data_IF_851979971920
#
_entry.id   IF_851979971920
#
_cell.length_a   1.000
_cell.length_b   1.000
_cell.length_c   1.000
_cell.angle_alpha   90.00
_cell.angle_beta   90.00
_cell.angle_gamma   90.00
#
_symmetry.space_group_name_H-M   'P 1'
#
loop_
_entity.id
_entity.type
_entity.pdbx_description
1 polymer ?
#
# COMPACT_ATOMS: atom_id res chain seq x y z
N UNK A 1 2.06 -10.36 8.22
CA UNK A 1 2.49 -8.99 7.75
C UNK A 1 3.94 -8.77 7.52
N UNK A 2 5.22 -8.71 8.77
CA UNK A 2 6.56 -8.47 8.64
C UNK A 2 7.53 -9.77 8.38
N UNK A 3 7.09 -10.59 7.51
CA UNK A 3 8.41 -11.85 7.38
C UNK A 3 9.59 -11.12 6.55
N UNK A 4 9.58 -9.98 5.87
CA UNK A 4 11.12 -9.84 5.33
C UNK A 4 10.95 -8.11 5.14
N UNK A 5 10.77 -6.92 6.04
CA UNK A 5 10.64 -6.07 5.94
C UNK A 5 12.02 -5.14 5.76
N UNK A 6 12.53 -5.50 6.52
CA UNK A 6 14.13 -5.14 6.71
C UNK A 6 14.76 -5.49 5.03
N UNK A 7 14.52 -6.28 4.54
CA UNK A 7 15.32 -6.98 3.23
C UNK A 7 14.71 -6.30 1.77
N UNK A 8 13.31 -5.72 2.48
CA UNK A 8 12.46 -5.65 0.66
C UNK A 8 12.19 -4.15 1.26
N UNK A 9 12.44 -3.23 1.93
CA UNK A 9 11.87 -1.62 2.28
C UNK A 9 13.73 -1.24 2.32
N UNK A 10 14.49 -1.63 3.56
CA UNK A 10 15.57 -0.89 3.63
C UNK A 10 16.53 -0.91 2.81
N UNK A 11 16.85 -2.17 2.58
CA UNK A 11 18.27 -2.06 1.40
C UNK A 11 18.23 -1.44 0.45
N UNK A 12 17.10 -1.67 -0.20
CA UNK A 12 16.99 -0.78 -1.36
C UNK A 12 16.82 0.26 -1.48
N UNK A 13 15.68 0.94 -1.02
CA UNK A 13 15.36 2.04 -0.85
C UNK A 13 16.12 3.05 0.29
N UNK A 14 16.67 2.57 1.19
CA UNK A 14 17.59 3.26 2.28
C UNK A 14 18.32 3.64 1.97
N UNK A 15 19.54 3.60 0.81
CA UNK A 15 20.92 4.37 0.23
C UNK A 15 19.85 6.26 -0.26
N UNK A 16 19.22 5.80 -0.99
CA UNK A 16 17.97 6.82 -2.14
C UNK A 16 17.16 7.86 -0.72
N UNK A 17 16.72 7.50 0.67
CA UNK A 17 16.35 7.98 1.45
C UNK A 17 17.21 8.79 2.46
N UNK A 18 18.43 8.02 2.97
CA UNK A 18 19.77 8.87 3.51
C UNK A 18 20.30 9.63 2.38
N UNK A 19 20.52 9.82 1.20
CA UNK A 19 20.80 11.14 0.29
C UNK A 19 20.01 11.94 -0.02
N UNK A 20 18.65 12.19 0.55
CA UNK A 20 17.76 12.98 0.58
C UNK A 20 17.77 13.97 1.93
N UNK A 21 18.37 13.08 2.80
CA UNK A 21 18.57 13.72 4.18
C UNK A 21 17.33 12.98 5.03
N UNK A 22 17.44 12.24 4.83
CA UNK A 22 16.29 11.02 5.81
C UNK A 22 16.87 10.11 6.78
N UNK A 23 16.45 10.55 8.26
CA UNK A 23 17.37 10.03 9.44
C UNK A 23 16.68 7.98 9.22
N UNK A 24 17.55 7.40 9.40
CA UNK A 24 17.23 5.64 9.34
C UNK A 24 16.60 5.37 10.41
N UNK A 25 15.92 5.01 10.09
CA UNK A 25 14.62 4.10 10.66
C UNK A 25 14.55 2.50 10.85
N UNK A 26 15.69 1.84 10.42
CA UNK A 26 15.33 0.59 10.71
C UNK A 26 15.43 -0.27 11.82
N UNK A 27 15.54 0.78 12.84
CA UNK A 27 15.07 -0.18 13.89
C UNK A 27 13.52 0.29 14.58
N UNK A 28 13.02 1.20 13.95
CA UNK A 28 11.56 1.16 14.25
C UNK A 28 11.04 -0.11 13.64
N UNK A 29 11.10 -0.28 12.53
CA UNK A 29 10.63 -1.91 11.62
C UNK A 29 10.80 -2.99 11.85
N UNK A 30 12.37 -3.03 12.92
CA UNK A 30 12.46 -4.17 13.26
C UNK A 30 12.28 -4.17 14.81
N UNK A 31 11.86 -3.67 15.47
CA UNK A 31 11.38 -3.17 17.02
C UNK A 31 9.69 -3.59 16.82
N UNK A 32 9.01 -3.01 15.81
CA UNK A 32 7.54 -3.49 15.43
C UNK A 32 7.94 -5.27 14.72
N UNK A 33 8.42 -5.34 14.21
CA UNK A 33 8.49 -7.00 13.69
C UNK A 33 8.75 -7.86 15.23
N UNK A 34 9.39 -7.53 16.05
CA UNK A 34 9.87 -8.45 17.25
C UNK A 34 8.93 -7.98 18.31
N UNK A 35 8.07 -6.85 18.45
CA UNK A 35 6.80 -6.68 18.95
C UNK A 35 5.83 -7.78 19.48
N UNK A 36 5.84 -8.18 17.99
CA UNK A 36 4.09 -9.22 17.92
C UNK A 36 5.08 -10.73 18.56
N UNK A 37 6.14 -10.92 18.57
CA UNK A 37 6.72 -12.67 19.08
C UNK A 37 7.11 -12.57 20.27
N UNK A 38 7.64 -10.86 20.88
CA UNK A 38 7.46 -10.93 22.22
C UNK A 38 6.30 -10.49 23.07
N UNK A 39 4.59 -10.89 22.20
CA UNK A 39 3.51 -10.44 22.88
C UNK A 39 3.31 -9.46 23.48
N UNK A 40 3.52 -8.16 23.24
CA UNK A 40 3.19 -6.77 23.15
C UNK A 40 1.65 -7.28 22.69
N UNK A 41 0.82 -6.03 23.47
CA UNK A 41 -0.78 -6.01 22.82
C UNK A 41 -0.92 -5.17 21.79
N UNK A 42 -2.25 -5.54 21.36
CA UNK A 42 -2.71 -4.58 19.60
C UNK A 42 -2.52 -3.14 19.75
N UNK A 43 -2.78 -2.59 21.29
CA UNK A 43 -2.62 -1.63 21.77
C UNK A 43 -0.77 -0.36 21.19
N UNK A 44 -0.15 -1.44 21.61
CA UNK A 44 1.73 -1.22 22.13
C UNK A 44 1.66 -1.42 20.40
N UNK A 45 1.60 -2.50 19.49
CA UNK A 45 1.53 -2.82 17.99
C UNK A 45 1.20 -1.80 17.08
N UNK A 46 0.16 -0.77 17.38
CA UNK A 46 -0.42 -0.18 16.77
C UNK A 46 -0.02 1.04 16.88
N UNK A 47 0.47 1.59 18.52
CA UNK A 47 1.15 2.38 18.67
C UNK A 47 2.44 3.10 17.78
N UNK A 48 3.43 1.22 17.74
CA UNK A 48 4.52 1.42 16.88
C UNK A 48 4.15 1.35 15.48
N UNK A 49 3.06 1.12 14.86
CA UNK A 49 3.10 1.10 13.76
C UNK A 49 2.33 2.65 13.64
N UNK A 50 2.06 3.28 14.33
CA UNK A 50 1.56 4.77 13.62
C UNK A 50 3.34 5.53 13.79
N UNK A 51 3.72 5.28 14.51
CA UNK A 51 5.33 6.00 14.53
C UNK A 51 5.67 5.84 13.53
N UNK A 52 6.18 4.21 12.95
CA UNK A 52 6.32 4.27 11.38
C UNK A 52 6.10 4.46 10.70
N UNK A 53 4.41 4.83 10.27
CA UNK A 53 3.58 5.47 9.34
C UNK A 53 4.00 7.11 9.47
N UNK A 54 3.95 8.25 10.47
CA UNK A 54 4.79 9.37 11.01
C UNK A 54 5.56 9.35 10.72
N UNK A 55 6.54 8.45 10.52
CA UNK A 55 8.20 8.63 10.34
C UNK A 55 8.31 8.23 8.39
N UNK A 56 7.90 7.96 7.90
CA UNK A 56 7.52 7.52 6.50
C UNK A 56 7.03 9.06 5.80
N UNK A 57 5.70 9.35 6.72
CA UNK A 57 5.09 10.67 5.99
C UNK A 57 6.14 12.22 6.17
N UNK A 58 6.92 12.15 7.42
CA UNK A 58 7.97 12.94 7.21
C UNK A 58 9.20 12.95 6.28
N UNK A 59 9.37 11.77 6.06
CA UNK A 59 10.46 11.41 4.65
C UNK A 59 10.15 11.47 3.70
N UNK A 60 8.74 11.59 3.12
CA UNK A 60 8.02 12.30 2.10
C UNK A 60 8.15 13.43 1.69
N UNK A 61 8.44 14.31 2.74
CA UNK A 61 8.51 15.58 2.34
C UNK A 61 9.41 16.09 2.19
N UNK A 62 10.90 15.15 1.85
CA UNK A 62 12.01 15.46 1.45
C UNK A 62 12.18 15.19 0.32
N UNK A 63 11.14 14.27 -0.60
CA UNK A 63 10.91 14.23 -2.10
C UNK A 63 11.69 15.09 -3.07
N UNK A 64 12.03 15.04 -4.33
CA UNK A 64 12.55 16.08 -4.81
C UNK A 64 11.17 16.72 -5.63
N UNK A 65 10.27 17.85 -5.50
CA UNK A 65 9.53 18.78 -6.33
C UNK A 65 9.87 18.44 -7.77
N UNK A 66 8.72 17.56 -8.22
CA UNK A 66 8.36 17.90 -10.12
C UNK A 66 7.53 18.19 -10.01
N UNK A 67 7.06 19.15 -9.76
CA UNK A 67 5.73 19.94 -10.09
C UNK A 67 4.12 19.32 -10.04
N UNK A 68 4.48 18.21 -9.65
CA UNK A 68 2.97 17.02 -9.14
C UNK A 68 2.02 17.90 -8.09
N UNK A 69 0.98 17.88 -8.50
CA UNK A 69 -0.10 18.18 -6.96
C UNK A 69 -0.11 16.82 -6.14
N UNK A 70 -0.28 17.20 -4.87
CA UNK A 70 -0.48 16.23 -4.03
C UNK A 70 -1.75 14.97 -4.30
N UNK A 71 -2.45 15.57 -4.99
CA UNK A 71 -3.60 14.16 -5.02
C UNK A 71 -3.04 14.24 -6.33
N UNK A 72 -2.76 14.78 -7.34
CA UNK A 72 -1.64 13.61 -8.40
C UNK A 72 -1.07 12.44 -8.05
N UNK A 73 0.23 12.63 -7.10
CA UNK A 73 0.72 11.91 -6.12
C UNK A 73 0.18 10.83 -5.44
N UNK A 74 -0.76 10.72 -4.55
CA UNK A 74 -1.51 10.27 -3.87
C UNK A 74 -2.82 8.79 -4.53
N UNK A 75 -3.05 10.06 -5.76
CA UNK A 75 -4.24 8.90 -6.81
C UNK A 75 -3.05 8.07 -7.97
N UNK A 76 -1.68 8.31 -7.28
CA UNK A 76 -0.58 6.95 -8.44
C UNK A 76 -0.23 6.46 -6.93
N UNK A 77 -0.13 7.08 -5.85
CA UNK A 77 0.50 6.19 -5.07
C UNK A 77 -0.66 4.82 -4.71
N UNK A 78 -2.23 5.53 -4.63
CA UNK A 78 -3.48 4.47 -4.12
C UNK A 78 -3.44 3.74 -5.73
N UNK A 79 -3.30 4.03 -7.05
CA UNK A 79 -3.14 3.27 -8.28
C UNK A 79 -1.93 2.22 -8.29
N UNK A 80 -0.67 2.60 -7.94
CA UNK A 80 0.26 1.31 -7.55
C UNK A 80 0.01 -0.02 -6.50
N UNK A 81 -0.53 0.52 -5.62
CA UNK A 81 -1.17 -0.01 -4.38
C UNK A 81 -1.95 -0.65 -5.25
N UNK A 82 -3.12 -0.36 -5.54
CA UNK A 82 -4.41 -1.73 -6.48
C UNK A 82 -3.77 -2.37 -7.11
N UNK A 83 -2.88 -1.90 -8.04
CA UNK A 83 -2.38 -3.16 -8.95
C UNK A 83 -1.40 -4.34 -8.40
N UNK A 84 -0.56 -3.84 -7.48
CA UNK A 84 0.24 -4.82 -6.40
C UNK A 84 -0.97 -5.89 -5.71
N UNK A 85 -2.17 -4.79 -5.46
CA UNK A 85 -3.10 -5.95 -4.79
C UNK A 85 -4.22 -7.40 -5.50
N UNK A 86 -3.97 -6.52 -7.27
CA UNK A 86 -4.48 -7.74 -8.19
C UNK A 86 -3.09 -8.18 -8.26
N UNK A 87 -1.80 -8.10 -8.38
CA UNK A 87 -1.42 -9.19 -8.94
C UNK A 87 -1.10 -9.99 -7.53
N UNK A 88 -0.63 -9.82 -6.27
CA UNK A 88 -1.00 -10.25 -5.28
C UNK A 88 -2.38 -11.57 -5.11
N UNK A 89 -3.36 -11.45 -5.18
CA UNK A 89 -4.36 -11.69 -5.34
C UNK A 89 -4.64 -13.20 -6.59
N UNK A 90 -3.95 -12.55 -7.40
CA UNK A 90 -3.75 -13.47 -8.95
C UNK A 90 -2.56 -14.91 -8.29
N UNK A 91 -1.26 -14.39 -7.54
CA UNK A 91 -0.19 -14.98 -6.67
C UNK A 91 -1.04 -16.36 -5.22
N UNK A 92 -1.73 -15.90 -5.29
CA UNK A 92 -2.49 -16.32 -3.47
C UNK A 92 -3.74 -17.57 -4.28
N UNK A 93 -4.13 -17.37 -6.11
CA UNK A 93 -4.66 -18.65 -6.51
C UNK A 93 -3.81 -19.71 -6.75
N UNK A 94 -2.65 -19.03 -6.83
CA UNK A 94 -1.58 -20.44 -7.39
C UNK A 94 -0.95 -20.90 -5.86
N UNK A 95 -0.40 -20.04 -5.36
CA UNK A 95 0.31 -20.28 -3.96
C UNK A 95 0.00 -19.94 -2.62
N UNK A 96 0.47 -20.28 -1.28
CA UNK A 96 0.16 -19.73 0.10
C UNK A 96 1.76 -19.19 0.11
N UNK A 97 2.67 -19.77 -0.35
CA UNK A 97 4.05 -19.49 0.01
C UNK A 97 4.29 -18.05 0.33
N UNK A 98 5.02 -17.52 1.27
CA UNK A 98 5.21 -16.31 1.78
C UNK A 98 3.79 -15.02 1.97
N UNK A 99 2.81 -15.55 1.93
CA UNK A 99 1.17 -14.99 2.30
C UNK A 99 1.30 -13.73 1.90
N UNK A 100 0.82 -14.74 -0.20
CA UNK A 100 0.97 -13.15 -0.90
C UNK A 100 -0.99 -12.88 -0.36
N UNK A 101 -1.73 -13.51 -0.21
CA UNK A 101 -2.98 -12.88 0.26
C UNK A 101 -3.05 -11.64 1.28
N UNK A 102 -2.32 -11.70 2.31
CA UNK A 102 -2.34 -10.95 3.57
C UNK A 102 -1.17 -9.98 2.98
N UNK A 103 0.17 -10.07 2.01
CA UNK A 103 0.45 -8.78 1.38
C UNK A 103 -0.82 -8.10 0.74
N UNK A 104 -1.50 -8.57 -0.10
CA UNK A 104 -2.78 -8.23 -1.62
C UNK A 104 -3.40 -7.36 -0.29
N UNK A 105 -3.84 -8.45 0.60
CA UNK A 105 -4.63 -7.28 1.70
C UNK A 105 -4.43 -6.07 2.32
N UNK A 106 -2.80 -6.01 2.60
CA UNK A 106 -2.01 -4.87 2.83
C UNK A 106 -2.10 -3.37 2.07
N UNK A 107 -1.74 -4.15 0.81
CA UNK A 107 -1.80 -3.30 -0.70
C UNK A 107 -2.86 -2.33 -0.99
N UNK A 108 -4.28 -3.23 -0.46
CA UNK A 108 -5.74 -2.46 -0.84
C UNK A 108 -5.42 -1.75 0.37
N UNK A 109 -5.44 -1.69 1.69
CA UNK A 109 -5.70 -0.86 2.62
C UNK A 109 -4.57 -0.05 2.31
N UNK A 110 -3.49 0.59 1.88
CA UNK A 110 -2.85 1.09 2.09
C UNK A 110 -3.08 2.31 0.50
N UNK A 111 -3.79 1.87 -0.28
CA UNK A 111 -4.18 1.80 -1.38
C UNK A 111 -5.49 3.38 -1.08
N UNK A 112 -6.55 2.63 -0.13
CA UNK A 112 -7.67 3.39 0.18
C UNK A 112 -6.98 4.42 1.31
N UNK A 113 -6.38 4.03 1.78
CA UNK A 113 -5.25 5.23 3.26
C UNK A 113 -4.95 6.12 2.36
N UNK A 114 -4.46 6.38 0.79
CA UNK A 114 -3.73 7.36 -0.36
C UNK A 114 -4.94 8.39 -0.48
N UNK A 115 -5.70 7.46 -1.25
CA UNK A 115 -7.03 8.00 -1.70
C UNK A 115 -7.72 8.72 -0.83
N UNK A 116 -8.25 8.37 0.29
CA UNK A 116 -8.61 8.98 1.36
C UNK A 116 -8.32 10.41 2.21
N UNK A 117 -6.67 10.26 1.99
CA UNK A 117 -5.57 11.78 2.30
C UNK A 117 -6.52 12.65 1.63
N UNK A 118 -6.70 12.86 0.38
CA UNK A 118 -6.23 13.80 -0.59
C UNK A 118 -7.94 13.59 -1.46
N UNK A 119 -9.00 12.88 -0.94
CA UNK A 119 -10.19 12.43 -1.88
C UNK A 119 -10.86 13.61 -2.34
N UNK A 120 -10.97 14.75 -1.60
CA UNK A 120 -11.39 15.96 -2.18
C UNK A 120 -10.65 16.63 -3.49
N UNK A 121 -9.45 16.71 -2.77
CA UNK A 121 -8.90 17.36 -4.32
C UNK A 121 -8.59 16.11 -5.54
N UNK A 122 -7.87 15.48 -5.20
CA UNK A 122 -8.44 14.14 -5.96
C UNK A 122 -9.50 14.23 -7.00
N UNK A 123 -10.73 14.30 -6.17
CA UNK A 123 -12.26 14.33 -6.93
C UNK A 123 -12.49 15.71 -7.57
N UNK A 124 -11.58 17.10 -7.36
CA UNK A 124 -11.42 17.67 -8.24
C UNK A 124 -10.97 17.65 -9.20
N UNK A 125 -9.99 17.23 -9.05
CA UNK A 125 -8.76 17.58 -9.87
C UNK A 125 -8.40 16.64 -11.16
N UNK A 126 -8.94 15.37 -10.72
CA UNK A 126 -9.00 14.06 -11.56
C UNK A 126 -9.77 13.23 -11.71
N UNK A 127 -11.01 13.84 -11.66
CA UNK A 127 -12.39 13.15 -11.16
C UNK A 127 -12.26 11.74 -12.14
N UNK A 128 -12.19 11.38 -13.22
CA UNK A 128 -11.75 10.15 -13.77
C UNK A 128 -10.79 9.58 -12.86
N UNK A 129 -10.19 9.24 -12.75
CA UNK A 129 -9.29 8.76 -11.92
C UNK A 129 -9.83 8.45 -10.22
N UNK A 130 -10.75 9.51 -9.92
CA UNK A 130 -10.92 9.40 -8.70
C UNK A 130 -12.23 8.40 -8.72
N UNK A 131 -13.12 8.09 -9.68
CA UNK A 131 -13.90 7.52 -10.04
C UNK A 131 -13.50 6.01 -10.09
N UNK A 132 -12.54 5.86 -11.18
CA UNK A 132 -11.33 4.64 -11.24
C UNK A 132 -10.88 3.92 -9.81
N UNK A 133 -10.02 4.90 -9.47
CA UNK A 133 -9.81 3.88 -8.04
C UNK A 133 -11.26 3.60 -6.99
N UNK A 134 -12.57 4.35 -7.04
CA UNK A 134 -13.36 4.09 -6.23
C UNK A 134 -14.24 3.37 -6.68
N UNK A 135 -14.21 2.73 -8.01
CA UNK A 135 -14.50 1.25 -8.23
C UNK A 135 -13.74 0.18 -8.21
N UNK A 136 -12.95 0.15 -8.16
CA UNK A 136 -11.09 -0.57 -7.67
C UNK A 136 -11.42 -1.34 -6.80
N UNK A 137 -11.62 -0.09 -5.94
CA UNK A 137 -11.29 -0.45 -4.25
C UNK A 137 -12.69 -1.21 -3.68
N UNK A 138 -13.49 -0.75 -4.27
CA UNK A 138 -14.34 -1.34 -4.50
C UNK A 138 -15.04 -2.96 -4.70
N UNK A 139 -14.28 -3.24 -5.94
CA UNK A 139 -13.81 -4.52 -6.34
C UNK A 139 -12.98 -5.04 -5.42
N UNK A 140 -12.02 -4.75 -4.82
CA UNK A 140 -10.23 -4.95 -3.81
C UNK A 140 -11.35 -5.67 -2.74
N UNK A 141 -12.25 -4.81 -2.22
CA UNK A 141 -12.75 -5.04 -0.35
C UNK A 141 -13.55 -6.20 -0.95
N UNK A 142 -13.97 -6.75 -2.21
CA UNK A 142 -15.06 -8.05 -2.29
C UNK A 142 -14.26 -8.77 -2.91
N UNK A 143 -12.73 -8.92 -3.07
CA UNK A 143 -11.32 -10.15 -3.01
C UNK A 143 -10.86 -10.04 -2.14
N UNK A 144 -10.35 -8.84 -1.36
CA UNK A 144 -9.82 -9.46 0.36
C UNK A 144 -10.98 -8.70 1.46
N UNK A 145 -12.42 -9.69 1.76
CA UNK A 145 -12.92 -9.06 2.82
C UNK A 145 -12.68 -8.84 3.67
N UNK A 146 -11.63 -9.81 4.54
CA UNK A 146 -10.78 -9.93 5.51
C UNK A 146 -9.63 -9.93 5.48
N UNK A 147 -8.90 -9.78 6.68
CA UNK A 147 -7.32 -10.45 6.64
C UNK A 147 -7.08 -11.46 6.60
N UNK A 148 -8.12 -12.69 7.07
CA UNK A 148 -7.96 -13.95 6.51
C UNK A 148 -8.45 -14.44 5.39
N UNK A 149 -7.39 -15.08 4.81
CA UNK A 149 -7.50 -15.76 3.46
C UNK A 149 -9.08 -16.43 3.62
N UNK A 150 -9.92 -16.95 2.44
CA UNK A 150 -10.91 -17.48 2.66
C UNK A 150 -10.07 -19.03 2.10
N UNK A 151 -11.15 -19.75 2.25
CA UNK A 151 -10.69 -21.27 2.05
C UNK A 151 -11.17 -21.47 0.35
N UNK A 152 -11.64 -20.37 -0.31
CA UNK A 152 -12.09 -20.66 -1.82
C UNK A 152 -11.67 -19.06 -2.42
N UNK A 153 -10.76 -18.67 -3.06
CA UNK A 153 -10.63 -17.22 -3.88
C UNK A 153 -11.16 -17.64 -5.24
N UNK A 154 -12.17 -16.53 -5.71
CA UNK A 154 -12.84 -16.27 -6.98
C UNK A 154 -11.61 -16.12 -8.09
N UNK A 155 -11.48 -17.06 -8.48
CA UNK A 155 -10.15 -16.66 -9.84
C UNK A 155 -10.18 -16.34 -10.58
N UNK A 156 -10.88 -14.87 -10.63
CA UNK A 156 -10.81 -13.71 -11.58
C UNK A 156 -9.91 -13.01 -11.45
N UNK A 157 -8.67 -12.50 -11.40
CA UNK A 157 -7.44 -11.38 -11.20
C UNK A 157 -8.03 -10.61 -12.07
N UNK A 158 -8.73 -11.23 -13.53
CA UNK A 158 -8.44 -10.63 -14.68
C UNK A 158 -9.83 -9.16 -14.84
N UNK A 159 -10.29 -9.23 -13.22
CA UNK A 159 -11.11 -8.17 -13.35
C UNK A 159 -10.12 -6.79 -12.55
N UNK A 160 -9.70 -8.04 -11.33
CA UNK A 160 -8.84 -7.11 -10.82
C UNK A 160 -7.53 -6.11 -11.43
N UNK A 161 -6.89 -6.94 -12.54
CA UNK A 161 -6.01 -6.25 -13.28
C UNK A 161 -6.82 -5.07 -14.37
N UNK A 162 -8.08 -5.53 -14.70
CA UNK A 162 -8.61 -4.57 -15.61
C UNK A 162 -8.96 -3.06 -14.70
N UNK A 163 -9.59 -3.21 -13.72
CA UNK A 163 -9.94 -2.16 -12.69
C UNK A 163 -8.46 -1.40 -12.45
N UNK A 164 -7.54 -2.03 -11.80
CA UNK A 164 -5.98 -1.32 -11.75
C UNK A 164 -5.19 -0.71 -12.94
N UNK A 165 -5.65 -1.06 -14.21
CA UNK A 165 -5.38 -0.55 -15.30
C UNK A 165 -6.45 0.61 -15.62
N UNK A 166 -7.03 0.41 -15.82
CA UNK A 166 -8.40 1.62 -16.09
C UNK A 166 -7.88 3.19 -15.29
N UNK A 167 -7.56 2.66 -13.76
CA UNK A 167 -6.74 3.62 -13.32
C UNK A 167 -5.73 4.58 -13.81
N UNK A 168 -4.62 3.95 -14.07
CA UNK A 168 -3.47 4.25 -15.08
C UNK A 168 -3.72 4.86 -16.26
N UNK A 169 -5.19 4.47 -17.34
CA UNK A 169 -5.61 5.15 -18.18
C UNK A 169 -5.89 6.32 -18.01
N UNK A 170 -6.68 6.36 -16.76
CA UNK A 170 -7.00 8.22 -16.32
C UNK A 170 -6.10 8.85 -15.93
N UNK A 171 -4.87 8.31 -14.98
CA UNK A 171 -3.95 9.43 -14.25
C UNK A 171 -2.90 9.83 -16.00
N UNK A 172 -3.25 9.29 -17.26
CA UNK A 172 -2.92 10.07 -18.39
C UNK A 172 -1.95 9.04 -18.95
N UNK A 173 -1.63 7.77 -18.54
CA UNK A 173 -0.53 7.01 -19.04
C UNK A 173 0.77 7.24 -18.92
#
# INVERSE_FOLDING_TARGET
MFAHPVSEVLLDVGPYLRAQGVEEFDAMLTAAADAVFDGETEEQINARTEDIIATLREAAKKAPDDGSSEARIQAGVAADQIDRAAVMYGISGESDAYEPYLDGYGFMIAAEAAYEQEKAAINSELPEAAASIEAALELMKSAYPTVERPETLDKNPAALTAASSAILLALGG
#
